data_IF_692406831049
#
_entry.id   IF_692406831049
#
_cell.length_a   1.000
_cell.length_b   1.000
_cell.length_c   1.000
_cell.angle_alpha   90.00
_cell.angle_beta   90.00
_cell.angle_gamma   90.00
#
_symmetry.space_group_name_H-M   'P 1'
#
loop_
_entity.id
_entity.type
_entity.pdbx_description
1 polymer ?
#
# COMPACT_ATOMS: atom_id res chain seq x y z
N UNK A 1 -22.52 -22.60 -6.56
CA UNK A 1 -22.12 -21.80 -6.64
C UNK A 1 -20.81 -21.01 -5.86
N UNK A 2 -20.91 -21.71 -4.57
CA UNK A 2 -19.72 -21.66 -3.47
C UNK A 2 -18.22 -22.03 -4.49
N UNK A 3 -18.86 -23.29 -5.35
CA UNK A 3 -17.19 -23.81 -5.55
C UNK A 3 -16.65 -23.18 -6.93
N UNK A 4 -18.04 -22.51 -7.63
CA UNK A 4 -17.52 -21.38 -8.78
C UNK A 4 -16.74 -20.19 -8.36
N UNK A 5 -17.76 -19.76 -7.71
CA UNK A 5 -16.45 -18.54 -7.23
C UNK A 5 -15.37 -18.84 -6.10
N UNK A 6 -14.53 -20.17 -5.70
CA UNK A 6 -13.49 -20.24 -5.26
C UNK A 6 -13.17 -20.68 -6.57
N UNK A 7 -13.17 -20.99 -7.81
CA UNK A 7 -12.78 -21.10 -9.13
C UNK A 7 -12.37 -19.49 -9.63
N UNK A 8 -12.95 -18.68 -9.61
CA UNK A 8 -12.93 -17.98 -10.14
C UNK A 8 -11.99 -16.73 -8.82
N UNK A 9 -11.72 -16.95 -8.02
CA UNK A 9 -10.80 -15.95 -7.03
C UNK A 9 -9.54 -16.59 -7.11
N UNK A 10 -9.20 -18.07 -7.61
CA UNK A 10 -8.27 -18.72 -7.93
C UNK A 10 -7.69 -18.35 -9.40
N UNK A 11 -8.39 -18.01 -10.22
CA UNK A 11 -8.24 -17.09 -11.10
C UNK A 11 -7.85 -15.84 -11.02
N UNK A 12 -8.12 -15.06 -10.41
CA UNK A 12 -8.24 -13.95 -9.79
C UNK A 12 -6.94 -13.35 -9.53
N UNK A 13 -6.37 -14.08 -8.58
CA UNK A 13 -5.24 -14.18 -7.37
C UNK A 13 -4.14 -14.73 -8.44
N UNK A 14 -2.86 -13.97 -8.22
CA UNK A 14 -1.79 -15.05 -8.83
C UNK A 14 -0.56 -14.50 -7.60
N UNK A 15 0.09 -15.74 -7.39
CA UNK A 15 0.99 -15.45 -6.55
C UNK A 15 2.31 -15.53 -6.77
N UNK A 16 2.75 -15.21 -8.18
CA UNK A 16 3.92 -14.85 -8.93
C UNK A 16 4.29 -13.74 -9.02
N UNK A 17 3.79 -12.40 -8.05
CA UNK A 17 4.72 -11.38 -8.07
C UNK A 17 6.02 -11.68 -7.67
N UNK A 18 7.22 -11.06 -8.88
CA UNK A 18 8.35 -10.67 -8.67
C UNK A 18 8.60 -10.08 -7.46
N UNK A 19 10.24 -10.01 -7.11
CA UNK A 19 10.11 -9.41 -6.19
C UNK A 19 10.63 -7.77 -6.68
N UNK A 20 10.98 -7.81 -8.13
CA UNK A 20 10.79 -6.31 -8.89
C UNK A 20 9.96 -5.82 -8.66
N UNK A 21 8.84 -6.06 -9.08
CA UNK A 21 7.70 -6.01 -9.17
C UNK A 21 6.98 -5.48 -7.78
N UNK A 22 6.96 -6.62 -6.28
CA UNK A 22 7.05 -5.81 -4.95
C UNK A 22 7.47 -4.71 -4.93
N UNK A 23 9.22 -4.32 -5.06
CA UNK A 23 10.14 -3.09 -5.05
C UNK A 23 9.12 -2.11 -5.90
N UNK A 24 9.43 -2.47 -7.07
CA UNK A 24 8.94 -0.97 -8.04
C UNK A 24 6.81 -0.66 -6.90
N UNK A 25 6.34 -1.28 -6.49
CA UNK A 25 5.11 -1.29 -6.01
C UNK A 25 5.42 -0.30 -4.51
N UNK A 26 6.30 -0.67 -3.89
CA UNK A 26 6.39 -0.02 -3.00
C UNK A 26 7.44 1.36 -3.15
N UNK A 27 8.56 1.76 -3.77
CA UNK A 27 8.78 2.80 -4.39
C UNK A 27 7.32 4.22 -4.76
N UNK A 28 6.30 3.22 -5.60
CA UNK A 28 5.39 3.95 -5.90
C UNK A 28 4.45 4.53 -4.75
N UNK A 29 4.52 3.58 -3.71
CA UNK A 29 3.77 3.53 -2.62
C UNK A 29 4.39 4.66 -2.06
N UNK A 30 5.63 5.06 -1.88
CA UNK A 30 6.52 6.41 -1.00
C UNK A 30 6.50 7.36 -1.98
N UNK A 31 6.20 7.26 -3.40
CA UNK A 31 6.44 8.65 -3.64
C UNK A 31 4.44 8.89 -3.48
N UNK A 32 3.95 8.45 -4.13
CA UNK A 32 2.59 9.09 -3.53
C UNK A 32 2.86 9.20 -2.28
N UNK A 33 3.07 9.05 -1.05
CA UNK A 33 3.11 9.31 -0.02
C UNK A 33 3.69 10.43 0.39
N UNK A 34 4.37 10.80 0.04
CA UNK A 34 5.01 12.13 0.04
C UNK A 34 4.62 13.27 -1.15
N UNK A 35 3.60 12.97 -1.97
CA UNK A 35 2.87 13.56 -2.54
C UNK A 35 2.21 14.17 -1.51
N UNK A 36 1.34 13.14 -1.23
CA UNK A 36 -0.04 13.72 0.11
C UNK A 36 0.79 14.42 1.31
N UNK A 37 1.73 14.16 2.02
CA UNK A 37 2.60 14.70 2.75
C UNK A 37 2.68 16.31 2.41
N UNK A 38 3.57 16.29 1.36
CA UNK A 38 3.56 17.42 0.98
C UNK A 38 2.07 18.62 0.82
N UNK A 39 1.16 17.86 0.06
CA UNK A 39 -0.32 18.36 -0.57
C UNK A 39 -1.04 18.48 0.99
N UNK A 40 -0.71 17.93 2.13
CA UNK A 40 -0.79 18.51 3.20
C UNK A 40 -0.98 19.55 4.14
N UNK A 41 0.49 20.25 3.64
CA UNK A 41 0.96 21.27 4.39
C UNK A 41 -0.11 23.02 3.77
N UNK A 42 -0.75 22.61 2.57
CA UNK A 42 -1.17 23.49 2.06
C UNK A 42 -2.86 23.27 1.90
N UNK A 43 -3.70 24.55 1.46
CA UNK A 43 -4.58 24.16 1.13
C UNK A 43 -5.72 24.32 2.07
N UNK A 44 -7.37 24.01 2.07
CA UNK A 44 -7.98 24.16 2.91
C UNK A 44 -8.23 23.24 3.87
N UNK A 45 -8.99 23.19 5.09
CA UNK A 45 -8.82 22.37 5.92
C UNK A 45 -9.50 20.50 5.55
N UNK A 46 -10.44 20.89 4.49
CA UNK A 46 -11.09 19.57 3.54
C UNK A 46 -9.80 19.04 2.87
N UNK A 47 -9.25 19.64 2.28
CA UNK A 47 -7.85 19.26 1.22
C UNK A 47 -6.64 18.87 1.99
N UNK A 48 -6.53 19.47 3.17
CA UNK A 48 -5.69 18.70 4.00
C UNK A 48 -5.96 17.84 5.11
N UNK A 49 -6.95 17.69 5.49
CA UNK A 49 -7.90 15.94 6.03
C UNK A 49 -7.81 15.25 4.67
N UNK A 50 -7.99 15.68 3.61
CA UNK A 50 -8.43 14.10 2.22
C UNK A 50 -6.72 13.82 2.12
N UNK A 51 -5.34 14.18 2.18
CA UNK A 51 -4.08 14.38 2.18
C UNK A 51 -3.52 13.34 3.13
N UNK A 52 -4.21 14.02 4.52
CA UNK A 52 -3.63 13.14 5.72
C UNK A 52 -4.04 12.27 5.56
N UNK A 53 -5.47 11.63 5.32
CA UNK A 53 -6.33 10.37 4.97
C UNK A 53 -5.55 9.53 4.49
N UNK A 54 -5.01 9.95 3.05
CA UNK A 54 -3.85 9.58 1.97
C UNK A 54 -3.18 9.01 2.38
N UNK A 55 -2.52 9.94 3.27
CA UNK A 55 -0.77 9.51 3.60
C UNK A 55 -0.48 8.66 4.78
N UNK A 56 -1.61 8.72 5.39
CA UNK A 56 -2.22 7.60 6.25
C UNK A 56 -2.71 6.19 6.10
N UNK A 57 -3.09 5.81 4.86
CA UNK A 57 -3.38 4.93 4.51
C UNK A 57 -1.89 4.17 3.26
N UNK A 58 -1.27 5.04 2.79
CA UNK A 58 -0.40 4.58 2.09
C UNK A 58 0.72 4.46 3.33
N UNK A 59 0.79 5.04 4.31
CA UNK A 59 1.64 4.54 5.29
C UNK A 59 1.61 2.82 5.54
N UNK A 60 0.46 2.45 5.86
CA UNK A 60 0.03 0.82 5.76
C UNK A 60 0.31 0.22 5.23
N UNK A 61 0.41 0.77 3.77
CA UNK A 61 0.65 -0.07 2.76
C UNK A 61 2.15 0.10 2.30
N UNK A 62 2.94 1.01 2.55
CA UNK A 62 4.07 1.16 2.63
C UNK A 62 4.92 -0.01 3.47
N UNK A 63 4.37 0.08 4.77
CA UNK A 63 4.64 -0.74 5.78
C UNK A 63 4.36 -2.34 5.56
N UNK A 64 3.19 -2.55 5.07
CA UNK A 64 3.24 -4.39 4.20
C UNK A 64 4.31 -4.51 3.39
N UNK A 65 4.45 -3.76 2.32
CA UNK A 65 5.19 -4.19 1.17
C UNK A 65 6.85 -4.43 1.90
N UNK A 66 7.00 -3.46 2.79
CA UNK A 66 8.32 -3.54 3.54
C UNK A 66 8.60 -4.78 4.10
N UNK A 67 7.42 -5.02 4.66
CA UNK A 67 7.46 -6.47 5.57
C UNK A 67 7.58 -7.99 4.85
N UNK A 68 6.65 -7.78 3.38
CA UNK A 68 7.01 -8.72 2.49
C UNK A 68 8.11 -9.06 2.16
N UNK A 69 9.29 -7.92 1.51
CA UNK A 69 10.40 -7.86 1.08
C UNK A 69 11.54 -8.05 2.45
N UNK A 70 10.91 -8.34 3.51
CA UNK A 70 12.03 -9.25 4.46
C UNK A 70 12.44 -7.78 5.64
N UNK A 71 11.64 -6.59 5.55
CA UNK A 71 12.52 -5.47 6.03
C UNK A 71 12.39 -5.56 7.83
N UNK A 72 12.88 -6.01 8.01
CA UNK A 72 13.43 -6.43 9.48
C UNK A 72 12.88 -5.69 10.25
N UNK A 73 13.17 -3.99 10.06
CA UNK A 73 12.50 -3.31 11.04
C UNK A 73 10.75 -2.91 10.77
N UNK A 74 10.36 -3.84 10.43
CA UNK A 74 9.01 -4.15 10.46
C UNK A 74 8.49 -5.60 11.26
N UNK A 75 8.63 -5.49 12.20
CA UNK A 75 8.31 -7.25 12.46
C UNK A 75 6.57 -8.01 12.40
N UNK A 76 5.75 -6.70 11.94
CA UNK A 76 4.09 -7.14 12.09
C UNK A 76 4.27 -6.14 11.12
N UNK A 77 3.38 -6.25 10.22
CA UNK A 77 3.08 -5.41 9.26
C UNK A 77 1.61 -5.07 10.02
N UNK A 78 0.99 -5.28 10.86
CA UNK A 78 -0.56 -4.85 11.10
C UNK A 78 -0.51 -4.01 12.75
N UNK A 79 1.23 -3.77 13.30
CA UNK A 79 1.55 -3.20 14.39
C UNK A 79 2.00 -1.79 13.38
#
# INVERSE_FOLDING_TARGET
>A
MGVERTLNDDQTFTYDKSWVQIETMLNKAKEKQNTHYLMMQDGTKSERIYHMRNYKALEGVVKALKWVLGDKTIPHPLE
#
